data_IF_519589362476
#
_entry.id   IF_519589362476
#
_cell.length_a   1.000
_cell.length_b   1.000
_cell.length_c   1.000
_cell.angle_alpha   90.00
_cell.angle_beta   90.00
_cell.angle_gamma   90.00
#
_symmetry.space_group_name_H-M   'P 1'
#
loop_
_entity.id
_entity.type
_entity.pdbx_description
1 polymer ?
#
# COMPACT_ATOMS: atom_id res chain seq x y z
N UNK A 1 -1.45 9.13 -13.98
CA UNK A 1 -0.02 8.56 -14.04
C UNK A 1 -1.18 6.76 -13.58
N UNK A 2 -0.32 6.31 -13.29
CA UNK A 2 -1.06 4.68 -13.01
C UNK A 2 0.04 3.78 -11.42
N UNK A 3 -0.47 3.89 -10.91
CA UNK A 3 -0.44 3.49 -9.51
C UNK A 3 -0.73 2.19 -8.90
N UNK A 4 0.45 1.00 -8.61
CA UNK A 4 0.30 0.18 -7.83
C UNK A 4 -0.07 0.40 -6.26
N UNK A 5 -0.83 0.01 -4.88
CA UNK A 5 -0.68 1.09 -3.94
C UNK A 5 -1.34 -0.04 -2.89
N UNK A 6 -0.10 -1.18 -2.12
CA UNK A 6 0.07 -1.82 -1.52
C UNK A 6 0.21 -1.32 0.12
N UNK A 7 -0.17 -2.12 1.60
CA UNK A 7 0.26 -1.92 2.74
C UNK A 7 0.73 -3.07 2.98
N UNK A 8 1.36 -2.97 4.24
CA UNK A 8 0.95 -3.90 5.55
C UNK A 8 1.73 -5.68 5.12
N UNK A 9 3.36 -5.07 4.22
CA UNK A 9 3.54 -5.83 4.24
C UNK A 9 4.48 -7.03 4.81
N UNK A 10 4.94 -6.35 6.26
CA UNK A 10 4.82 -7.44 6.79
C UNK A 10 6.36 -8.50 7.29
N UNK A 11 7.24 -7.91 6.32
CA UNK A 11 8.42 -8.84 6.00
C UNK A 11 8.37 -10.36 5.51
N UNK A 12 6.77 -10.45 4.82
CA UNK A 12 6.33 -11.53 3.64
C UNK A 12 6.84 -11.38 2.12
N UNK A 13 7.80 -11.52 2.04
CA UNK A 13 8.62 -11.94 0.80
C UNK A 13 8.27 -12.28 -0.38
N UNK A 14 7.33 -13.47 -0.12
CA UNK A 14 6.56 -14.25 -1.10
C UNK A 14 5.12 -13.07 -1.50
N UNK A 15 4.74 -12.62 -0.75
CA UNK A 15 3.82 -12.04 -0.66
C UNK A 15 3.82 -10.51 -1.68
N UNK A 16 4.91 -10.19 -0.94
CA UNK A 16 5.24 -9.24 -1.59
C UNK A 16 6.19 -9.20 -3.03
N UNK A 17 6.51 -10.20 -3.65
CA UNK A 17 7.17 -10.84 -4.99
C UNK A 17 5.66 -10.77 -5.95
N UNK A 18 4.27 -11.44 -5.57
CA UNK A 18 3.29 -11.12 -6.14
C UNK A 18 2.98 -10.27 -6.83
N UNK A 19 2.91 -8.97 -5.89
CA UNK A 19 2.79 -7.76 -5.83
C UNK A 19 3.56 -7.17 -7.06
N UNK A 20 4.86 -7.37 -6.96
CA UNK A 20 5.53 -7.11 -7.85
C UNK A 20 5.24 -7.39 -9.37
N UNK A 21 5.09 -9.00 -9.09
CA UNK A 21 4.90 -9.50 -10.44
C UNK A 21 3.68 -8.92 -11.18
N UNK A 22 2.91 -8.15 -9.91
CA UNK A 22 1.76 -7.94 -10.76
C UNK A 22 2.06 -6.44 -11.11
N UNK A 23 2.74 -5.70 -10.56
CA UNK A 23 3.41 -4.07 -10.79
C UNK A 23 3.94 -4.33 -12.33
N UNK A 24 5.15 -5.20 -12.11
CA UNK A 24 5.71 -4.92 -13.96
C UNK A 24 4.94 -5.71 -15.16
N UNK A 25 3.98 -6.88 -14.57
CA UNK A 25 2.81 -7.11 -15.61
C UNK A 25 1.72 -5.75 -16.00
N UNK A 26 1.84 -5.50 -14.90
CA UNK A 26 0.47 -4.19 -15.45
C UNK A 26 1.48 -2.72 -15.60
N UNK A 27 2.25 -2.66 -16.10
CA UNK A 27 3.10 -1.64 -16.34
C UNK A 27 2.80 -0.07 -15.64
N UNK A 28 2.87 -0.57 -14.12
CA UNK A 28 2.20 0.57 -13.77
C UNK A 28 3.49 2.07 -13.40
N UNK A 29 3.10 2.91 -13.27
CA UNK A 29 4.45 4.04 -12.69
C UNK A 29 5.50 3.84 -11.86
N UNK A 30 4.24 4.28 -10.60
CA UNK A 30 4.97 4.13 -9.08
C UNK A 30 4.10 2.96 -8.14
N UNK A 31 4.80 2.07 -7.53
CA UNK A 31 4.70 1.74 -6.36
C UNK A 31 4.23 2.41 -5.07
N UNK A 32 3.31 2.63 -4.80
CA UNK A 32 2.75 3.14 -2.97
C UNK A 32 2.76 1.97 -2.24
N UNK A 33 3.86 2.33 -1.21
CA UNK A 33 3.51 1.86 -0.15
C UNK A 33 3.29 2.30 1.01
N UNK A 34 2.12 1.80 1.82
CA UNK A 34 1.55 2.51 2.92
C UNK A 34 2.18 1.98 4.37
N UNK A 35 3.10 2.01 4.64
CA UNK A 35 4.19 1.57 5.44
C UNK A 35 4.09 -0.52 6.19
N UNK A 36 4.38 -0.40 7.03
CA UNK A 36 4.35 -1.65 7.84
C UNK A 36 5.13 -3.43 6.83
N UNK A 37 6.31 -2.50 6.39
CA UNK A 37 7.51 -3.01 5.44
C UNK A 37 8.12 -4.31 5.76
N UNK A 38 8.86 -3.98 6.72
CA UNK A 38 9.92 -5.52 7.12
C UNK A 38 9.43 -6.02 8.28
N UNK A 39 8.71 -5.68 9.37
CA UNK A 39 8.85 -5.80 10.35
C UNK A 39 7.37 -6.44 10.37
N UNK A 40 7.16 -8.04 11.32
CA UNK A 40 5.40 -8.70 11.49
C UNK A 40 4.80 -7.70 12.56
N UNK A 41 5.65 -7.01 13.23
CA UNK A 41 5.48 -6.64 14.58
C UNK A 41 5.02 -7.40 15.76
N UNK A 42 4.86 -7.13 16.87
CA UNK A 42 4.54 -7.78 17.99
C UNK A 42 2.85 -8.34 18.24
N UNK A 43 2.40 -8.18 17.70
CA UNK A 43 1.09 -8.03 17.69
C UNK A 43 0.84 -9.44 16.63
N UNK A 44 1.00 -9.37 15.54
CA UNK A 44 1.25 -10.37 14.48
C UNK A 44 2.04 -11.72 14.51
N UNK A 45 1.68 -12.65 13.99
CA UNK A 45 2.34 -14.14 13.86
C UNK A 45 3.84 -13.92 13.30
N UNK A 46 4.36 -14.51 13.01
CA UNK A 46 5.60 -14.65 12.02
C UNK A 46 4.90 -15.17 10.94
N UNK A 47 5.32 -14.51 9.49
CA UNK A 47 4.27 -14.66 8.27
C UNK A 47 5.39 -15.98 7.33
N UNK A 48 4.77 -16.64 7.32
CA UNK A 48 4.98 -17.89 6.42
C UNK A 48 5.83 -16.91 4.71
N UNK A 49 7.42 -17.50 4.46
CA UNK A 49 8.18 -16.49 3.90
C UNK A 49 8.71 -15.94 4.40
N UNK A 50 8.59 -14.93 5.56
CA UNK A 50 9.56 -13.81 6.37
C UNK A 50 10.63 -13.84 5.94
N UNK A 51 10.93 -12.84 4.83
CA UNK A 51 12.28 -12.70 4.65
C UNK A 51 12.63 -10.49 4.62
N UNK A 52 13.23 -10.48 5.19
CA UNK A 52 13.23 -8.68 5.61
C UNK A 52 14.63 -8.12 4.42
N UNK A 53 15.24 -9.28 4.28
CA UNK A 53 16.71 -9.13 3.68
C UNK A 53 16.27 -9.17 1.92
N UNK A 54 15.41 -9.89 1.86
CA UNK A 54 15.21 -10.41 0.74
C UNK A 54 14.23 -9.19 0.07
N UNK A 55 13.56 -8.58 0.86
CA UNK A 55 12.32 -7.17 0.46
C UNK A 55 13.44 -6.19 0.14
N UNK A 56 14.64 -6.14 1.03
CA UNK A 56 15.05 -4.99 0.90
C UNK A 56 16.34 -5.19 -0.46
N UNK A 57 16.50 -6.80 -0.73
CA UNK A 57 17.49 -6.79 -2.32
C UNK A 57 16.10 -6.50 -3.73
N UNK A 58 15.08 -7.14 -3.29
CA UNK A 58 13.93 -6.31 -4.45
C UNK A 58 13.08 -4.99 -4.57
N UNK A 59 13.11 -4.77 -3.10
CA UNK A 59 12.48 -2.79 -3.95
C UNK A 59 13.64 -1.75 -3.56
N UNK A 60 15.06 -2.25 -3.36
CA UNK A 60 16.16 -1.23 -3.50
C UNK A 60 16.38 -0.69 -5.05
N UNK A 61 16.25 -2.20 -6.06
CA UNK A 61 16.38 -1.75 -7.27
C UNK A 61 15.24 -0.87 -8.01
N UNK A 62 14.30 -1.07 -7.54
CA UNK A 62 13.68 0.05 -7.91
C UNK A 62 13.06 1.47 -6.84
N UNK A 63 14.02 1.80 -6.42
CA UNK A 63 13.58 3.10 -4.79
C UNK A 63 13.11 4.10 -5.62
N UNK A 64 13.89 4.46 -6.88
CA UNK A 64 13.07 5.73 -7.69
C UNK A 64 11.38 5.40 -8.51
N UNK A 65 10.93 4.48 -8.16
CA UNK A 65 9.55 4.14 -8.67
C UNK A 65 8.57 3.82 -7.32
N UNK A 66 9.35 4.23 -6.18
CA UNK A 66 9.04 3.72 -4.83
C UNK A 66 8.18 5.36 -4.14
N UNK A 67 7.36 5.30 -3.91
CA UNK A 67 6.88 6.20 -2.63
C UNK A 67 6.42 5.41 -1.25
N UNK A 68 6.75 5.84 -0.18
CA UNK A 68 6.41 5.18 1.10
C UNK A 68 6.72 6.26 2.18
N UNK A 69 5.58 5.36 3.01
CA UNK A 69 5.00 6.22 4.35
C UNK A 69 5.65 5.43 5.34
N UNK A 70 5.72 5.95 6.54
CA UNK A 70 5.85 5.20 8.09
C UNK A 70 4.62 4.10 8.69
N UNK A 71 4.62 3.51 8.55
CA UNK A 71 4.31 2.55 9.67
C UNK A 71 4.63 2.15 10.89
N UNK A 72 3.38 1.75 11.40
CA UNK A 72 3.75 1.64 13.01
C UNK A 72 4.70 0.28 13.34
N UNK A 73 4.97 -0.24 12.51
CA UNK A 73 6.53 -1.63 12.82
C UNK A 73 7.24 -1.20 11.83
N UNK A 74 7.34 -0.11 11.14
CA UNK A 74 8.51 0.07 10.83
C UNK A 74 9.62 1.36 11.68
N UNK A 75 11.14 1.30 12.02
CA UNK A 75 11.86 1.57 12.77
C UNK A 75 13.24 2.25 11.60
N UNK A 76 13.94 2.92 12.40
CA UNK A 76 14.56 3.86 12.20
C UNK A 76 16.01 2.80 11.59
N UNK A 77 16.01 1.56 11.81
CA UNK A 77 17.02 0.58 11.15
C UNK A 77 16.39 0.24 9.69
N UNK A 78 15.28 0.67 9.54
CA UNK A 78 14.73 -0.03 8.18
C UNK A 78 14.98 1.39 7.13
N UNK A 79 15.05 2.16 7.36
CA UNK A 79 15.65 3.02 6.63
C UNK A 79 17.17 3.33 6.36
N UNK A 80 17.59 2.50 7.12
CA UNK A 80 19.06 2.38 6.72
C UNK A 80 19.24 1.45 6.15
N UNK A 81 18.46 0.50 5.74
CA UNK A 81 18.60 -0.66 4.59
C UNK A 81 17.55 -0.19 3.09
N UNK A 82 16.82 0.12 3.40
CA UNK A 82 15.84 0.66 2.23
C UNK A 82 16.52 2.04 1.34
N UNK A 83 16.71 2.08 0.02
CA UNK A 83 17.08 3.23 -0.82
C UNK A 83 16.29 4.29 -0.96
N UNK A 84 15.17 4.18 -0.39
CA UNK A 84 14.32 4.99 -0.09
C UNK A 84 13.38 5.82 1.04
N UNK A 85 12.91 6.92 1.02
CA UNK A 85 12.44 7.47 2.39
C UNK A 85 11.46 6.54 2.54
N UNK A 86 10.92 6.09 3.93
CA UNK A 86 10.18 5.14 4.86
C UNK A 86 9.70 6.25 5.83
N UNK A 87 9.95 7.04 6.42
CA UNK A 87 10.16 7.72 8.25
C UNK A 87 8.96 8.52 7.58
N UNK A 88 8.62 8.85 6.65
CA UNK A 88 7.29 10.35 6.84
C UNK A 88 5.86 9.68 6.85
N UNK A 89 5.04 10.40 8.09
CA UNK A 89 3.84 9.88 8.37
C UNK A 89 2.74 10.18 7.07
N UNK A 90 2.97 10.87 6.53
CA UNK A 90 2.23 11.33 5.02
C UNK A 90 2.86 11.18 3.62
N UNK A 91 2.72 11.38 2.73
CA UNK A 91 3.21 11.56 1.60
C UNK A 91 1.92 11.97 0.84
N UNK A 92 2.08 13.23 -0.13
CA UNK A 92 0.72 13.67 -1.00
C UNK A 92 2.02 13.86 -2.44
N UNK A 93 0.41 13.13 -3.30
CA UNK A 93 0.64 12.83 -4.55
C UNK A 93 -0.40 13.98 -5.37
N UNK A 94 0.11 14.46 -6.06
CA UNK A 94 -0.48 15.32 -7.74
C UNK A 94 -0.83 15.03 -8.94
N UNK A 95 -1.73 13.92 -9.14
CA UNK A 95 -2.10 13.68 -10.40
C UNK A 95 -3.29 14.33 -10.71
N UNK A 96 -3.27 14.86 -12.06
CA UNK A 96 -4.06 15.94 -12.98
C UNK A 96 -5.08 16.65 -12.35
N UNK A 97 -4.14 17.16 -11.35
CA UNK A 97 -5.00 18.33 -10.35
C UNK A 97 -5.31 17.57 -9.02
N UNK A 98 -5.37 16.53 -8.84
CA UNK A 98 -6.39 15.83 -7.86
C UNK A 98 -5.34 15.50 -7.01
N UNK A 99 -5.27 15.76 -5.44
CA UNK A 99 -4.66 15.42 -4.58
C UNK A 99 -4.59 14.30 -3.62
N UNK A 100 -3.68 13.13 -3.90
CA UNK A 100 -4.31 12.14 -3.01
C UNK A 100 -2.80 11.68 -1.76
N UNK A 101 -3.56 12.01 -1.07
CA UNK A 101 -3.48 11.66 0.71
C UNK A 101 -2.93 10.22 0.81
N UNK A 102 -1.40 10.11 1.16
CA UNK A 102 -0.75 8.57 1.46
C UNK A 102 -0.94 8.84 3.09
N UNK A 103 -1.17 7.91 3.82
CA UNK A 103 -0.48 7.79 5.17
C UNK A 103 -0.59 5.84 5.37
N UNK A 104 0.08 5.35 6.60
CA UNK A 104 -0.61 4.11 6.92
C UNK A 104 -1.96 4.03 7.59
N UNK A 105 -2.26 5.12 8.76
CA UNK A 105 -3.30 4.93 9.25
C UNK A 105 -3.71 5.09 10.91
N UNK A 106 -2.49 4.88 11.47
CA UNK A 106 -2.16 4.76 12.72
C UNK A 106 -1.56 6.37 13.30
N UNK A 107 -1.22 7.40 12.90
CA UNK A 107 -1.33 8.67 12.87
C UNK A 107 -2.06 9.30 11.89
N UNK A 108 -2.22 9.45 10.84
CA UNK A 108 -3.54 10.06 10.16
C UNK A 108 -4.29 8.68 9.51
N UNK A 109 -6.07 9.28 10.28
CA UNK A 109 -6.73 7.94 9.47
C UNK A 109 -8.12 9.00 9.27
N UNK A 110 -9.10 8.25 8.61
CA UNK A 110 -10.32 8.89 8.48
C UNK A 110 -11.12 10.34 9.21
N UNK A 111 -10.89 9.97 11.17
CA UNK A 111 -11.24 10.55 12.01
C UNK A 111 -10.22 11.58 12.63
N UNK A 112 -9.15 11.53 11.98
CA UNK A 112 -7.95 12.70 11.82
C UNK A 112 -7.40 12.90 11.03
N UNK A 113 -7.81 13.41 10.22
CA UNK A 113 -6.70 14.10 9.27
C UNK A 113 -6.06 15.54 9.23
N UNK A 114 -5.10 15.69 8.76
CA UNK A 114 -4.28 17.41 8.89
C UNK A 114 -5.44 17.94 8.40
N UNK A 115 -5.03 19.30 8.31
CA UNK A 115 -6.17 20.34 7.39
C UNK A 115 -5.27 20.49 6.35
N UNK A 116 -6.19 20.41 5.22
CA UNK A 116 -6.00 20.63 3.61
C UNK A 116 -7.17 19.90 3.23
N UNK A 117 -7.59 20.11 1.69
CA UNK A 117 -8.55 19.38 0.68
C UNK A 117 -7.80 18.15 0.20
N UNK A 118 -7.77 17.11 0.11
CA UNK A 118 -7.67 16.01 -0.92
C UNK A 118 -8.70 15.34 -1.89
N UNK A 119 -8.73 14.70 -2.91
CA UNK A 119 -10.16 14.17 -3.30
C UNK A 119 -9.78 12.51 -2.93
N UNK A 120 -8.53 12.36 -2.33
CA UNK A 120 -8.74 10.66 -1.89
C UNK A 120 -7.69 10.77 -0.93
N UNK A 121 -7.84 9.63 -0.10
CA UNK A 121 -6.58 9.59 1.05
C UNK A 121 -6.82 8.10 1.24
N UNK A 122 -5.72 7.47 1.11
CA UNK A 122 -5.38 6.04 1.13
C UNK A 122 -4.32 5.78 2.27
N UNK A 123 -4.95 4.61 2.80
CA UNK A 123 -4.26 4.18 3.76
C UNK A 123 -4.38 2.47 4.35
N UNK A 124 -3.60 1.91 5.69
CA UNK A 124 -3.21 0.84 5.94
C UNK A 124 -4.10 0.16 7.04
N UNK A 125 -2.78 -0.42 8.06
CA UNK A 125 -3.40 -0.22 9.15
C UNK A 125 -3.68 -1.39 9.71
N UNK A 126 -4.96 -1.48 9.53
CA UNK A 126 -6.49 -2.46 9.65
C UNK A 126 -6.22 -3.32 9.51
N UNK A 127 -5.83 -3.66 8.23
CA UNK A 127 -5.93 -4.81 7.95
C UNK A 127 -7.14 -5.21 7.08
N UNK A 128 -7.57 -4.57 6.96
CA UNK A 128 -9.62 -4.49 6.56
C UNK A 128 -9.44 -3.33 5.53
N UNK A 129 -9.47 -4.05 4.41
CA UNK A 129 -10.00 -3.41 3.23
C UNK A 129 -11.10 -2.50 2.96
N UNK A 130 -11.42 -1.18 2.43
CA UNK A 130 -12.33 -0.30 2.46
C UNK A 130 -12.42 0.59 1.06
N UNK A 131 -13.76 1.14 0.37
CA UNK A 131 -13.30 2.04 -0.42
C UNK A 131 -14.68 2.76 -0.36
N UNK A 132 -14.72 4.07 0.35
CA UNK A 132 -15.75 4.99 0.16
C UNK A 132 -15.72 5.87 -0.86
N UNK A 133 -16.78 6.21 -1.22
CA UNK A 133 -17.18 7.75 -2.35
C UNK A 133 -17.31 9.08 -1.50
N UNK A 134 -16.62 9.69 -1.85
CA UNK A 134 -16.99 11.01 -0.96
C UNK A 134 -15.86 12.39 -1.61
N UNK A 135 -15.39 13.32 -1.00
CA UNK A 135 -14.97 14.21 -0.76
C UNK A 135 -14.27 14.37 0.54
N UNK A 136 -12.76 14.19 0.77
CA UNK A 136 -11.81 12.92 0.16
C UNK A 136 -12.77 11.86 0.07
N UNK A 137 -12.21 11.14 -1.03
CA UNK A 137 -12.56 9.77 -1.21
C UNK A 137 -11.57 8.68 -0.06
N UNK A 138 -12.28 7.29 0.86
CA UNK A 138 -11.35 7.01 1.63
C UNK A 138 -11.19 5.60 1.46
N UNK A 139 -10.16 5.03 0.82
CA UNK A 139 -9.72 3.76 0.96
C UNK A 139 -8.75 3.07 1.79
N UNK A 140 -8.57 2.05 2.25
CA UNK A 140 -8.10 1.25 2.93
C UNK A 140 -7.64 0.04 1.99
N UNK A 141 -5.90 0.30 1.81
CA UNK A 141 -5.72 -0.97 1.02
C UNK A 141 -6.42 -2.66 1.56
N UNK A 142 -6.18 -2.74 2.88
CA UNK A 142 -5.97 -3.83 3.77
C UNK A 142 -4.45 -4.30 3.82
N UNK A 143 -4.28 -5.50 3.63
CA UNK A 143 -2.89 -6.03 4.05
C UNK A 143 -2.87 -6.90 2.91
N UNK A 144 -1.48 -6.92 2.49
CA UNK A 144 -1.00 -8.29 1.22
C UNK A 144 -0.78 -9.33 2.09
N UNK A 145 -0.26 -9.68 3.36
CA UNK A 145 -0.21 -10.41 4.96
C UNK A 145 -1.03 -10.83 5.74
N UNK A 146 -1.53 -10.13 5.85
CA UNK A 146 -2.55 -10.18 7.43
C UNK A 146 -4.27 -9.79 6.74
N UNK A 147 -4.60 -10.02 6.06
CA UNK A 147 -5.83 -9.77 6.18
C UNK A 147 -6.62 -9.97 6.93
N UNK A 148 -7.67 -8.95 7.53
CA UNK A 148 -8.59 -9.69 8.37
C UNK A 148 -10.19 -9.41 7.74
N UNK A 149 -10.75 -9.99 9.02
CA UNK A 149 -12.34 -9.68 8.78
C UNK A 149 -13.13 -11.24 7.79
N UNK A 150 -11.66 -11.75 7.65
CA UNK A 150 -12.29 -12.87 6.16
C UNK A 150 -11.96 -12.51 5.46
N UNK A 151 -11.47 -11.41 4.73
CA UNK A 151 -10.91 -11.06 3.61
C UNK A 151 -9.30 -11.88 2.91
N UNK A 152 -9.69 -11.57 1.58
CA UNK A 152 -8.61 -12.48 0.90
C UNK A 152 -7.24 -11.16 1.40
N UNK A 153 -6.26 -11.37 0.90
CA UNK A 153 -5.03 -10.32 0.74
C UNK A 153 -5.62 -9.25 -0.55
N UNK A 154 -5.10 -8.52 -0.32
CA UNK A 154 -5.91 -7.61 -1.32
C UNK A 154 -4.67 -5.80 -1.67
N UNK A 155 -4.57 -5.57 -2.71
CA UNK A 155 -4.29 -4.53 -3.23
C UNK A 155 -5.09 -3.45 -4.21
N UNK A 156 -4.53 -2.33 -3.78
CA UNK A 156 -5.33 -1.10 -5.02
C UNK A 156 -4.32 -0.95 -6.10
N UNK A 157 -5.45 -0.46 -7.45
CA UNK A 157 -4.79 0.22 -8.36
C UNK A 157 -5.62 1.75 -8.22
N UNK A 158 -4.83 2.49 -8.89
CA UNK A 158 -4.92 3.78 -9.15
C UNK A 158 -4.89 4.57 -10.54
N UNK A 159 -5.53 4.90 -11.36
CA UNK A 159 -5.49 5.18 -12.60
C UNK A 159 -6.26 6.31 -13.29
N UNK A 160 -6.20 7.44 -13.57
CA UNK A 160 -6.73 8.68 -13.96
C UNK A 160 -8.33 9.02 -12.66
N UNK A 161 -7.83 8.84 -12.11
CA UNK A 161 -8.89 9.19 -10.88
C UNK A 161 -9.79 8.27 -10.53
N UNK A 162 -9.62 6.65 -10.93
CA UNK A 162 -10.48 5.64 -11.02
C UNK A 162 -9.62 4.61 -9.97
N UNK A 163 -10.06 4.38 -8.47
CA UNK A 163 -9.70 3.87 -8.11
C UNK A 163 -10.12 2.12 -7.82
N UNK A 164 -9.59 1.09 -7.91
CA UNK A 164 -9.78 -0.38 -7.98
C UNK A 164 -8.80 -1.11 -7.00
N UNK A 165 -9.92 -1.57 -5.08
CA UNK A 165 -9.71 -2.97 -4.80
C UNK A 165 -9.86 -4.12 -5.30
N UNK A 166 -8.43 -4.77 -5.24
CA UNK A 166 -8.82 -6.08 -5.71
C UNK A 166 -8.37 -7.04 -5.21
N UNK A 167 -7.92 -8.13 -4.96
CA UNK A 167 -8.03 -9.12 -4.35
C UNK A 167 -6.04 -9.35 -4.66
N UNK A 168 -5.05 -9.94 -3.83
CA UNK A 168 -3.47 -9.71 -4.33
C UNK A 168 -3.41 -10.99 -5.73
N UNK A 169 -2.98 -10.56 -7.47
CA UNK A 169 -3.08 -11.41 -7.67
C UNK A 169 -2.13 -12.38 -7.60
N UNK A 170 -2.59 -13.68 -8.32
CA UNK A 170 -1.92 -15.02 -8.29
C UNK A 170 -1.57 -15.52 -9.68
N UNK A 171 -0.96 -16.90 -9.56
CA UNK A 171 -1.25 -17.92 -11.21
C UNK A 171 -2.43 -18.34 -11.54
N UNK A 172 -3.25 -18.30 -10.44
CA UNK A 172 -4.70 -18.74 -11.26
C UNK A 172 -5.48 -17.55 -11.22
N UNK A 173 -5.42 -16.26 -10.64
CA UNK A 173 -6.02 -15.37 -11.13
C UNK A 173 -5.24 -13.94 -11.14
N UNK A 174 -4.35 -13.61 -12.47
CA UNK A 174 -3.42 -13.10 -12.61
C UNK A 174 -3.48 -11.60 -12.73
N UNK A 175 -5.07 -10.80 -12.70
CA UNK A 175 -5.46 -9.48 -12.83
C UNK A 175 -6.17 -9.57 -11.07
N UNK A 176 -6.02 -10.73 -10.40
CA UNK A 176 -6.76 -10.60 -8.79
C UNK A 176 -8.44 -10.26 -9.26
N UNK A 177 -9.64 -10.44 -8.13
CA UNK A 177 -10.90 -10.38 -8.43
C UNK A 177 -11.04 -9.40 -8.02
N UNK A 178 -11.84 -8.09 -8.68
CA UNK A 178 -12.33 -6.66 -8.75
C UNK A 178 -13.39 -6.75 -7.40
N UNK A 179 -13.04 -6.26 -6.42
CA UNK A 179 -14.13 -5.88 -5.39
C UNK A 179 -14.88 -4.87 -5.37
N UNK A 180 -13.94 -3.40 -5.61
CA UNK A 180 -14.60 -2.21 -5.78
C UNK A 180 -14.15 -1.61 -6.16
N UNK A 181 -14.71 -0.35 -7.10
CA UNK A 181 -14.31 0.35 -8.09
C UNK A 181 -15.11 1.66 -7.94
N UNK A 182 -14.58 2.80 -7.62
CA UNK A 182 -14.84 4.09 -7.91
C UNK A 182 -14.56 5.01 -8.86
N UNK A 183 -14.91 6.03 -8.96
CA UNK A 183 -14.23 7.38 -10.07
C UNK A 183 -14.37 8.50 -9.41
N UNK A 184 -13.12 9.03 -9.00
CA UNK A 184 -12.90 10.57 -8.41
C UNK A 184 -13.42 11.44 -9.04
N UNK A 185 -14.51 12.73 -8.66
CA UNK A 185 -14.94 13.66 -9.47
C UNK A 185 -14.41 14.75 -10.14
#
# INVERSE_FOLDING_TARGET
>A
MRYLIISDIHGCLPRLQRALDYYRRGHFDMLLILGDILNYGPRNSIPEGIDAKGIVEVLNPMAKDIVAVHGNCDAEVDQMLLDFPVMADYALIVDEGRKLFLTHGHVYNPDHLPPGNFDAVFYGHTHLWHLDEGIPAFCNTGSITFPKGGNEPTVVTYENGVITVRTLPDETMPEGKVLKTITLP
#
